data_IF_886504173665
#
_entry.id   IF_886504173665
#
_cell.length_a   1.000
_cell.length_b   1.000
_cell.length_c   1.000
_cell.angle_alpha   90.00
_cell.angle_beta   90.00
_cell.angle_gamma   90.00
#
_symmetry.space_group_name_H-M   'P 1'
#
loop_
_entity.id
_entity.type
_entity.pdbx_description
1 polymer ?
#
# COMPACT_ATOMS: atom_id res chain seq x y z
N UNK A 1 5.44 6.23 11.41
CA UNK A 1 5.25 6.11 9.98
C UNK A 1 3.66 4.98 10.17
N UNK A 2 2.63 5.46 9.77
CA UNK A 2 1.00 4.61 9.97
C UNK A 2 0.87 4.34 8.85
N UNK A 3 1.26 3.06 8.03
CA UNK A 3 1.12 2.80 7.17
C UNK A 3 -0.27 1.74 7.41
N UNK A 4 -1.54 1.86 6.21
CA UNK A 4 -2.69 0.83 5.97
C UNK A 4 -3.03 0.74 4.99
N UNK A 5 -2.75 -0.49 4.49
CA UNK A 5 -2.93 -1.26 2.98
C UNK A 5 -4.42 -1.87 3.24
N UNK A 6 -5.31 -1.13 2.11
CA UNK A 6 -6.40 -2.02 2.10
C UNK A 6 -6.40 -2.75 0.66
N UNK A 7 -7.08 -4.25 1.45
CA UNK A 7 -7.20 -4.95 0.55
C UNK A 7 -7.94 -6.17 0.16
N UNK A 8 -8.05 -6.79 -1.14
CA UNK A 8 -8.93 -7.57 -1.07
C UNK A 8 -8.86 -9.11 -0.99
N UNK A 9 -9.45 -10.18 -0.99
CA UNK A 9 -9.35 -11.01 -1.41
C UNK A 9 -8.82 -11.73 -2.65
N UNK A 10 -7.84 -12.69 -2.62
CA UNK A 10 -6.86 -13.17 -4.07
C UNK A 10 -5.94 -11.82 -4.06
N UNK A 11 -5.44 -10.64 -3.58
CA UNK A 11 -5.32 -9.78 -4.53
C UNK A 11 -3.23 -10.30 -4.33
N UNK A 12 -3.59 -10.47 -5.66
CA UNK A 12 -1.56 -10.57 -5.72
C UNK A 12 -1.00 -9.49 -5.33
N UNK A 13 -0.97 -8.23 -5.72
CA UNK A 13 -0.50 -7.28 -5.79
C UNK A 13 -0.53 -6.52 -3.99
N UNK A 14 -1.30 -7.12 -3.40
CA UNK A 14 -1.68 -7.01 -2.05
C UNK A 14 -0.64 -7.67 -1.14
N UNK A 15 -0.36 -8.47 -1.60
CA UNK A 15 0.98 -9.82 -1.19
C UNK A 15 2.00 -8.91 -1.27
N UNK A 16 2.41 -8.58 -3.02
CA UNK A 16 3.91 -7.85 -3.30
C UNK A 16 3.70 -7.14 -1.90
N UNK A 17 3.01 -5.83 -2.03
CA UNK A 17 2.72 -4.79 -0.60
C UNK A 17 3.32 -4.90 0.37
N UNK A 18 2.74 -6.10 0.94
CA UNK A 18 2.91 -6.72 1.98
C UNK A 18 4.90 -6.80 2.05
N UNK A 19 5.35 -7.16 1.17
CA UNK A 19 6.56 -7.40 0.85
C UNK A 19 7.04 -6.82 0.74
N UNK A 20 6.92 -5.69 0.63
CA UNK A 20 7.63 -3.95 0.29
C UNK A 20 8.08 -3.63 1.43
N UNK A 21 6.69 -3.71 2.69
CA UNK A 21 6.71 -3.18 3.54
C UNK A 21 7.73 -3.87 4.63
N UNK A 22 7.60 -5.21 4.26
CA UNK A 22 9.01 -5.99 5.24
C UNK A 22 10.28 -5.67 4.83
N UNK A 23 10.74 -5.43 3.36
CA UNK A 23 12.03 -5.26 2.82
C UNK A 23 12.27 -3.47 3.81
N UNK A 24 11.24 -2.54 3.77
CA UNK A 24 11.36 -1.62 3.78
C UNK A 24 11.40 -1.52 5.99
N UNK A 25 11.22 -2.53 6.18
CA UNK A 25 11.22 -2.72 7.86
C UNK A 25 10.51 -1.74 8.34
N UNK A 26 9.11 -1.61 7.62
CA UNK A 26 8.49 -0.64 8.59
C UNK A 26 7.19 -1.49 8.97
N UNK A 27 6.60 -0.99 9.42
CA UNK A 27 5.33 -1.57 10.25
C UNK A 27 4.01 -1.01 9.83
N UNK A 28 2.76 -1.80 9.19
CA UNK A 28 1.92 -1.69 8.56
C UNK A 28 0.76 -2.56 9.02
N UNK A 29 -0.37 -2.12 8.32
CA UNK A 29 -1.86 -2.74 8.77
C UNK A 29 -2.46 -3.22 7.92
N UNK A 30 -2.91 -4.10 7.78
CA UNK A 30 -3.91 -4.77 6.23
C UNK A 30 -5.36 -4.61 6.74
N UNK A 31 -6.13 -3.62 5.86
CA UNK A 31 -7.49 -3.83 6.17
C UNK A 31 -8.67 -4.52 4.78
N UNK A 32 -9.00 -5.70 5.10
CA UNK A 32 -9.49 -6.99 3.78
C UNK A 32 -11.29 -5.89 3.64
N UNK A 33 -11.32 -5.16 2.16
CA UNK A 33 -12.56 -4.40 2.26
C UNK A 33 -13.24 -5.20 1.24
N UNK A 34 -14.41 -4.87 0.65
CA UNK A 34 -15.00 -4.91 -0.14
C UNK A 34 -15.25 -4.01 -1.02
N UNK A 35 -15.66 -4.02 -2.11
CA UNK A 35 -15.79 -2.87 -3.53
C UNK A 35 -16.67 -1.68 -2.83
N UNK A 36 -17.72 -2.25 -2.25
CA UNK A 36 -18.67 -1.04 -1.68
C UNK A 36 -17.97 -0.34 -0.60
N UNK A 37 -17.82 -1.35 0.22
CA UNK A 37 -16.62 -0.58 1.44
C UNK A 37 -15.62 0.37 0.92
N UNK A 38 -15.05 -0.02 0.03
CA UNK A 38 -14.12 0.81 -0.77
C UNK A 38 -14.42 1.93 -1.37
N UNK A 39 -15.64 1.89 -1.95
CA UNK A 39 -15.68 3.10 -2.92
C UNK A 39 -16.60 4.09 -1.54
N UNK A 40 -17.06 3.62 -0.16
CA UNK A 40 -17.70 4.62 0.60
C UNK A 40 -16.71 5.02 1.01
N UNK A 41 -14.99 4.68 1.54
CA UNK A 41 -13.97 5.29 2.57
C UNK A 41 -13.41 6.26 1.39
N UNK A 42 -13.02 5.53 0.14
CA UNK A 42 -12.15 5.97 -0.97
C UNK A 42 -12.76 5.77 -2.48
N UNK A 43 -13.61 7.05 -2.28
CA UNK A 43 -14.01 6.88 -3.93
C UNK A 43 -12.72 7.04 -4.97
N UNK A 44 -11.94 7.49 -4.68
CA UNK A 44 -10.86 7.65 -5.51
C UNK A 44 -9.52 6.01 -6.28
N UNK A 45 -10.10 5.18 -4.95
CA UNK A 45 -9.52 4.03 -5.47
C UNK A 45 -9.83 3.52 -6.38
N UNK A 46 -8.59 3.00 -7.29
CA UNK A 46 -9.95 2.55 -8.26
C UNK A 46 -8.75 1.13 -8.59
N UNK A 47 -8.19 0.58 -7.76
CA UNK A 47 -7.29 -0.37 -7.75
C UNK A 47 -6.89 -0.98 -6.45
N UNK A 48 -6.16 -2.39 -6.12
CA UNK A 48 -5.97 -2.90 -5.20
C UNK A 48 -4.33 -3.33 -5.13
N UNK A 49 -3.88 -3.57 -4.14
CA UNK A 49 -3.95 -2.70 -2.69
C UNK A 49 -3.80 -1.22 -3.11
N UNK A 50 -4.66 -0.05 -1.63
CA UNK A 50 -5.02 1.43 -1.79
C UNK A 50 -4.43 1.22 -0.59
N UNK A 51 -2.71 2.26 -0.29
CA UNK A 51 -2.57 2.60 0.73
C UNK A 51 -2.12 3.36 1.08
N UNK A 52 -2.61 3.85 2.15
CA UNK A 52 -2.64 5.15 3.32
C UNK A 52 -1.47 5.72 4.66
N UNK A 53 -0.55 6.63 3.84
CA UNK A 53 0.53 6.22 4.83
C UNK A 53 0.35 8.14 5.67
N UNK A 54 0.39 7.92 7.08
CA UNK A 54 0.14 8.84 8.09
C UNK A 54 -1.39 9.75 7.46
N UNK A 55 -2.48 8.94 7.10
CA UNK A 55 -3.59 9.67 6.56
C UNK A 55 -3.28 10.27 5.38
N UNK A 56 -2.18 10.20 4.32
CA UNK A 56 -2.64 10.33 3.12
C UNK A 56 -2.68 9.74 2.06
N UNK A 57 -3.61 9.73 1.19
CA UNK A 57 -3.42 8.75 0.34
C UNK A 57 -2.90 8.41 -0.74
N UNK A 58 -1.86 7.45 -1.14
CA UNK A 58 -0.78 7.53 -1.47
C UNK A 58 -1.19 6.90 -3.16
N UNK A 59 -1.76 5.76 -2.68
CA UNK A 59 -2.25 5.18 -4.43
C UNK A 59 -2.33 3.62 -4.21
N UNK A 60 -1.60 2.72 -4.96
CA UNK A 60 -1.31 1.47 -5.32
C UNK A 60 0.13 0.84 -4.94
N UNK A 61 0.37 -0.19 -5.58
CA UNK A 61 1.35 -0.50 -5.46
C UNK A 61 2.94 0.32 -5.99
N UNK A 62 2.68 0.77 -6.77
CA UNK A 62 3.77 1.30 -7.82
C UNK A 62 4.21 2.55 -7.04
N UNK A 63 2.59 2.91 -6.71
CA UNK A 63 3.02 4.74 -6.26
C UNK A 63 3.83 4.47 -5.08
N UNK A 64 3.30 3.22 -4.03
CA UNK A 64 3.65 3.31 -2.78
C UNK A 64 5.36 2.83 -2.86
N UNK A 65 5.70 1.91 -3.86
CA UNK A 65 6.96 1.51 -3.85
C UNK A 65 7.62 3.35 -4.47
N UNK A 66 7.26 3.98 -4.89
CA UNK A 66 8.03 5.37 -5.61
C UNK A 66 7.83 6.37 -4.18
N UNK A 67 7.35 5.75 -3.41
CA UNK A 67 6.98 7.28 -2.20
C UNK A 67 8.30 6.06 -0.85
N UNK A 68 8.11 4.69 -1.26
CA UNK A 68 9.42 4.29 -0.12
C UNK A 68 10.62 4.54 -0.73
N UNK A 69 11.12 4.69 -2.14
CA UNK A 69 12.14 4.80 -2.45
C UNK A 69 12.31 6.86 -2.71
N UNK A 70 11.98 7.42 -2.14
CA UNK A 70 12.01 9.04 -2.26
C UNK A 70 12.19 9.13 -0.50
N UNK A 71 11.60 7.87 0.20
CA UNK A 71 12.24 8.37 1.41
C UNK A 71 13.19 7.85 1.98
N UNK A 72 13.81 7.00 1.28
CA UNK A 72 14.65 6.27 1.61
C UNK A 72 14.78 5.04 1.81
N UNK A 73 13.32 4.45 2.08
CA UNK A 73 13.47 3.25 2.70
C UNK A 73 13.51 2.02 2.39
N UNK A 74 13.69 2.27 1.15
CA UNK A 74 14.06 1.09 0.25
C UNK A 74 14.99 1.39 -0.89
N UNK A 75 15.76 0.44 -1.86
CA UNK A 75 17.00 1.28 -2.87
C UNK A 75 15.99 0.70 -3.99
N UNK A 76 16.06 1.44 -4.91
CA UNK A 76 15.92 1.25 -6.10
C UNK A 76 16.87 0.32 -6.78
N UNK A 77 18.22 0.22 -6.32
CA UNK A 77 19.23 -0.54 -6.94
C UNK A 77 19.43 -1.77 -6.59
N UNK A 78 19.45 -2.70 -7.49
CA UNK A 78 19.15 -4.36 -7.09
C UNK A 78 20.29 -4.63 -6.47
N UNK A 79 21.38 -4.18 -6.39
CA UNK A 79 22.02 -4.77 -5.48
C UNK A 79 22.77 -5.87 -5.50
#
# INVERSE_FOLDING_TARGET
MDIKIYTQDGCFYCDQMKELCKRAEVEYETIQVTTQEMNALYPKATSYPYVIIDGEEIGGLIESAKFFLKEGLVSANKG
#
